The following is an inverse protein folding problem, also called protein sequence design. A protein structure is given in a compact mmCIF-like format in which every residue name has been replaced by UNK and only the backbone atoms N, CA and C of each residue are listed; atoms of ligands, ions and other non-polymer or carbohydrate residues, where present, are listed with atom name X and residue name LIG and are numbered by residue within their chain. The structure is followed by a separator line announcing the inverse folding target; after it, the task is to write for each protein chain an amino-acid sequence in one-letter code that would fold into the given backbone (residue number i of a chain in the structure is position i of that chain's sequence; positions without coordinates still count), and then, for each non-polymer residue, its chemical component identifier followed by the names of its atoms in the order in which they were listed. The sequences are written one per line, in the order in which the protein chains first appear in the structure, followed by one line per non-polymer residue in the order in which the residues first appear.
data_IF_919193268172
#
_entry.id   IF_919193268172
#
_cell.length_a   1.000
_cell.length_b   1.000
_cell.length_c   1.000
_cell.angle_alpha   90.00
_cell.angle_beta   90.00
_cell.angle_gamma   90.00
#
_symmetry.space_group_name_H-M   'P 1'
#
loop_
_entity.id
_entity.type
_entity.pdbx_description
1 polymer ?
#
# COMPACT_ATOMS: atom_id res chain seq x y z
N UNK A 1 -43.00 -18.41 26.19
CA UNK A 1 -42.96 -19.39 26.98
C UNK A 1 -42.29 -19.98 27.26
N UNK A 2 -40.79 -19.73 27.05
CA UNK A 2 -39.44 -20.54 27.33
C UNK A 2 -39.15 -19.98 28.70
N UNK A 3 -39.01 -18.98 29.20
CA UNK A 3 -38.23 -18.50 30.10
C UNK A 3 -38.96 -18.94 31.63
N UNK A 4 -40.28 -19.17 31.51
CA UNK A 4 -40.59 -19.55 33.15
C UNK A 4 -40.21 -20.41 33.70
N UNK A 5 -40.23 -20.63 35.27
CA UNK A 5 -39.36 -21.55 36.02
C UNK A 5 -40.18 -22.91 36.06
N UNK A 6 -39.76 -24.03 35.66
CA UNK A 6 -40.41 -25.60 36.21
C UNK A 6 -39.06 -26.26 36.82
N UNK A 7 -39.80 -27.00 37.98
CA UNK A 7 -38.62 -27.72 38.68
C UNK A 7 -37.68 -28.86 37.86
N UNK A 8 -37.76 -29.06 36.27
CA UNK A 8 -36.80 -29.99 35.64
C UNK A 8 -36.09 -29.21 34.78
N UNK A 9 -36.50 -27.94 34.91
CA UNK A 9 -35.41 -27.30 34.25
C UNK A 9 -34.03 -26.20 34.91
N UNK A 10 -33.02 -26.84 34.61
CA UNK A 10 -31.92 -25.55 35.15
C UNK A 10 -31.45 -24.61 33.99
N UNK A 11 -31.31 -24.88 32.54
CA UNK A 11 -31.45 -23.87 31.38
C UNK A 11 -32.35 -24.16 30.47
N UNK A 12 -32.29 -22.64 29.50
CA UNK A 12 -32.97 -22.29 28.50
C UNK A 12 -31.92 -22.54 27.22
N UNK A 13 -31.79 -23.50 26.84
CA UNK A 13 -31.40 -23.36 25.35
C UNK A 13 -32.30 -22.54 24.07
N UNK A 14 -31.87 -21.41 23.75
CA UNK A 14 -32.61 -20.78 22.82
C UNK A 14 -31.95 -20.76 21.45
N UNK A 15 -32.49 -21.38 20.18
CA UNK A 15 -31.68 -21.39 18.86
C UNK A 15 -32.30 -20.34 18.28
N UNK A 16 -31.77 -19.08 17.55
CA UNK A 16 -32.19 -18.41 16.64
C UNK A 16 -31.54 -18.33 15.53
N UNK A 17 -32.02 -17.76 14.20
CA UNK A 17 -31.36 -18.01 13.14
C UNK A 17 -30.81 -16.12 12.49
N UNK A 18 -29.81 -15.89 13.00
CA UNK A 18 -29.76 -14.69 12.71
C UNK A 18 -29.50 -14.24 10.90
N UNK A 19 -30.61 -13.77 10.53
CA UNK A 19 -30.66 -13.32 9.40
C UNK A 19 -29.87 -12.34 9.09
N UNK A 20 -29.93 -11.03 9.86
CA UNK A 20 -29.25 -9.69 9.84
C UNK A 20 -28.56 -9.30 10.50
N UNK A 21 -27.67 -8.28 10.18
CA UNK A 21 -26.58 -7.42 10.77
C UNK A 21 -27.48 -6.85 12.23
N UNK A 22 -27.99 -6.14 12.23
CA UNK A 22 -28.64 -5.42 13.29
C UNK A 22 -28.94 -6.61 14.34
N UNK A 23 -29.34 -7.75 13.93
CA UNK A 23 -29.79 -8.77 14.88
C UNK A 23 -28.62 -9.24 15.74
N UNK A 24 -27.78 -9.45 15.01
CA UNK A 24 -26.54 -9.81 15.54
C UNK A 24 -25.78 -8.89 16.72
N UNK A 25 -26.18 -7.74 16.33
CA UNK A 25 -25.71 -6.35 17.31
C UNK A 25 -26.92 -6.45 18.51
N UNK A 26 -27.95 -6.82 18.17
CA UNK A 26 -28.72 -6.47 19.47
C UNK A 26 -28.70 -7.56 20.58
N UNK A 27 -28.15 -8.63 20.01
CA UNK A 27 -28.38 -10.31 20.44
C UNK A 27 -26.45 -9.48 21.29
N UNK A 28 -25.87 -9.04 21.01
CA UNK A 28 -24.69 -9.06 21.22
C UNK A 28 -24.69 -7.70 22.74
N UNK A 29 -25.18 -6.44 22.37
CA UNK A 29 -25.35 -5.61 22.91
C UNK A 29 -26.61 -6.13 24.46
N UNK A 30 -27.74 -7.21 23.96
CA UNK A 30 -28.52 -7.46 25.16
C UNK A 30 -27.45 -8.58 26.26
N UNK A 31 -26.22 -9.41 25.59
CA UNK A 31 -25.70 -10.23 26.43
C UNK A 31 -24.56 -9.04 27.51
N UNK A 32 -23.88 -7.99 27.05
CA UNK A 32 -23.24 -7.13 27.82
C UNK A 32 -24.05 -6.24 28.96
N UNK A 33 -25.71 -6.23 28.52
CA UNK A 33 -26.13 -5.24 29.21
C UNK A 33 -26.53 -6.34 30.49
N UNK A 34 -27.02 -7.75 30.23
CA UNK A 34 -27.18 -8.29 31.61
C UNK A 34 -25.82 -8.63 32.45
N UNK A 35 -25.23 -9.15 31.92
CA UNK A 35 -23.47 -9.33 32.32
C UNK A 35 -23.36 -7.96 33.19
N UNK A 36 -24.02 -6.75 33.24
CA UNK A 36 -23.81 -5.47 33.74
C UNK A 36 -24.71 -5.50 34.70
N UNK A 37 -25.59 -5.96 34.57
CA UNK A 37 -27.02 -5.71 35.40
C UNK A 37 -26.58 -5.83 36.67
N UNK A 38 -26.60 -4.81 37.98
CA UNK A 38 -26.06 -5.32 39.05
C UNK A 38 -27.54 -6.81 39.55
N UNK A 39 -26.77 -7.28 40.17
CA UNK A 39 -27.40 -8.99 40.96
C UNK A 39 -28.31 -8.15 41.73
N UNK A 40 -29.78 -7.85 41.73
CA UNK A 40 -30.92 -7.46 42.36
C UNK A 40 -31.12 -8.45 43.36
N UNK A 41 -31.26 -8.60 44.68
CA UNK A 41 -31.50 -9.24 46.07
C UNK A 41 -32.88 -8.94 46.22
N UNK A 42 -33.27 -9.80 45.87
CA UNK A 42 -35.14 -10.36 45.92
C UNK A 42 -35.52 -8.88 46.92
N UNK A 43 -36.32 -7.90 46.81
CA UNK A 43 -36.65 -6.62 47.49
C UNK A 43 -38.58 -6.90 47.33
N UNK A 44 -38.61 -8.05 47.60
CA UNK A 44 -40.49 -8.21 47.92
C UNK A 44 -40.55 -9.15 49.61
N UNK A 45 -41.09 -8.06 51.02
CA UNK A 45 -41.54 -8.45 51.67
C UNK A 45 -41.00 -8.53 53.04
N UNK A 46 -41.25 -7.45 53.54
CA UNK A 46 -41.27 -7.14 54.86
C UNK A 46 -42.29 -7.85 55.80
N UNK A 47 -41.97 -8.92 56.36
CA UNK A 47 -42.90 -9.53 56.94
C UNK A 47 -41.76 -10.20 58.04
N UNK A 48 -41.50 -10.27 59.26
CA UNK A 48 -40.62 -10.60 60.19
C UNK A 48 -41.15 -11.91 60.69
N UNK A 49 -41.49 -12.87 60.15
CA UNK A 49 -41.28 -13.94 60.59
C UNK A 49 -41.83 -15.30 60.03
N UNK A 50 -40.13 -16.04 59.57
CA UNK A 50 -40.06 -17.35 59.48
C UNK A 50 -38.56 -18.06 58.68
N UNK A 51 -37.77 -18.78 59.71
CA UNK A 51 -36.89 -19.69 59.43
C UNK A 51 -36.40 -19.89 57.93
N UNK A 52 -34.96 -20.08 58.30
CA UNK A 52 -34.09 -20.77 57.40
C UNK A 52 -34.55 -21.64 56.14
N UNK A 53 -34.70 -20.82 55.13
CA UNK A 53 -35.18 -21.21 53.78
C UNK A 53 -33.65 -21.12 53.21
N UNK A 54 -32.97 -22.40 52.38
CA UNK A 54 -31.70 -22.12 51.39
C UNK A 54 -31.89 -21.37 50.69
N UNK A 55 -30.32 -20.05 51.05
CA UNK A 55 -30.37 -19.05 49.58
C UNK A 55 -30.21 -19.65 48.05
N UNK A 56 -31.15 -19.51 47.61
CA UNK A 56 -30.86 -20.64 46.42
C UNK A 56 -30.68 -19.26 45.64
N UNK A 57 -29.29 -19.27 45.20
CA UNK A 57 -27.83 -18.58 44.45
C UNK A 57 -28.59 -18.73 43.01
N UNK A 58 -29.28 -17.63 42.44
CA UNK A 58 -29.60 -17.85 40.82
C UNK A 58 -28.64 -17.23 39.93
N UNK A 59 -27.97 -18.36 39.09
CA UNK A 59 -27.33 -17.43 38.53
C UNK A 59 -27.94 -16.84 36.89
N UNK A 60 -27.82 -15.66 36.81
CA UNK A 60 -28.60 -14.66 35.86
C UNK A 60 -27.54 -14.72 34.28
N UNK A 61 -26.98 -15.77 34.21
CA UNK A 61 -25.85 -15.88 32.99
C UNK A 61 -26.51 -16.07 31.97
N UNK A 62 -25.74 -15.55 31.06
CA UNK A 62 -26.81 -15.81 29.71
C UNK A 62 -25.18 -15.91 28.42
N UNK A 63 -25.16 -17.30 28.40
CA UNK A 63 -23.88 -17.28 27.43
C UNK A 63 -24.51 -17.60 25.94
N UNK A 64 -23.72 -16.94 25.07
CA UNK A 64 -24.38 -16.45 23.69
C UNK A 64 -23.22 -17.36 22.61
N UNK A 65 -23.40 -17.90 22.43
CA UNK A 65 -22.51 -18.51 21.38
C UNK A 65 -23.28 -18.63 19.84
N UNK A 66 -22.10 -17.95 19.12
CA UNK A 66 -22.60 -17.49 17.55
C UNK A 66 -21.61 -18.88 16.46
N UNK A 67 -22.59 -18.84 15.96
CA UNK A 67 -21.85 -19.76 14.39
C UNK A 67 -20.39 -20.09 14.19
N UNK A 68 -19.71 -20.12 13.48
CA UNK A 68 -18.55 -20.40 12.69
C UNK A 68 -18.24 -18.82 11.74
N UNK A 69 -19.46 -18.90 11.30
CA UNK A 69 -20.26 -17.67 10.00
C UNK A 69 -20.12 -16.40 10.41
N UNK A 70 -21.12 -16.34 11.56
CA UNK A 70 -21.62 -15.31 12.12
C UNK A 70 -20.34 -14.76 13.13
N UNK A 71 -19.40 -15.18 14.00
CA UNK A 71 -17.99 -14.87 14.25
C UNK A 71 -17.24 -14.30 13.45
N UNK A 72 -16.99 -15.03 12.04
CA UNK A 72 -16.41 -14.04 11.31
C UNK A 72 -16.71 -12.89 10.21
N UNK A 73 -18.10 -12.85 10.50
CA UNK A 73 -18.80 -11.45 10.06
C UNK A 73 -18.43 -10.08 11.12
N UNK A 74 -18.65 -10.86 12.27
CA UNK A 74 -18.70 -10.15 13.76
C UNK A 74 -17.28 -9.49 13.58
N UNK A 75 -16.40 -10.47 13.36
CA UNK A 75 -14.86 -10.21 13.81
C UNK A 75 -14.29 -9.19 12.29
N UNK A 76 -14.85 -9.33 11.25
CA UNK A 76 -14.32 -8.50 9.78
C UNK A 76 -14.94 -7.23 10.02
N UNK A 77 -16.24 -6.86 10.57
CA UNK A 77 -16.65 -5.61 11.30
C UNK A 77 -16.29 -5.19 11.81
N UNK A 78 -16.04 -5.48 12.65
CA UNK A 78 -15.17 -5.16 14.14
C UNK A 78 -13.80 -4.57 13.28
N UNK A 79 -13.00 -5.26 12.70
CA UNK A 79 -12.06 -4.87 11.98
C UNK A 79 -11.81 -3.67 11.52
N UNK A 80 -13.00 -3.81 10.81
CA UNK A 80 -13.41 -2.43 9.46
C UNK A 80 -13.67 -1.15 10.15
N UNK A 81 -14.62 -1.26 11.25
CA UNK A 81 -14.84 -0.31 12.24
C UNK A 81 -13.61 0.15 12.99
N UNK A 82 -12.72 -0.32 13.33
CA UNK A 82 -11.55 0.20 13.94
C UNK A 82 -10.61 0.96 12.62
N UNK A 83 -10.42 0.19 11.50
CA UNK A 83 -10.36 0.66 10.20
C UNK A 83 -10.72 2.30 9.38
N UNK A 84 -11.64 2.37 9.85
CA UNK A 84 -12.34 3.59 9.53
C UNK A 84 -12.24 4.57 10.29
N UNK A 85 -12.48 4.43 11.68
CA UNK A 85 -12.12 5.10 13.31
C UNK A 85 -10.55 5.37 12.50
N UNK A 86 -9.33 4.95 12.65
CA UNK A 86 -8.46 5.43 12.48
C UNK A 86 -7.46 6.32 11.24
N UNK A 87 -8.37 5.99 9.91
CA UNK A 87 -8.45 6.37 9.15
C UNK A 87 -8.96 8.02 9.01
N UNK A 88 -10.63 8.13 9.79
CA UNK A 88 -10.71 9.31 9.66
C UNK A 88 -9.93 10.44 11.16
N UNK A 89 -9.54 9.74 12.47
CA UNK A 89 -8.33 10.38 13.04
C UNK A 89 -7.50 10.72 12.47
N UNK A 90 -6.97 10.23 11.40
CA UNK A 90 -5.40 10.79 10.25
C UNK A 90 -6.40 11.85 9.98
N UNK A 91 -7.53 11.48 9.30
CA UNK A 91 -8.06 13.17 8.35
C UNK A 91 -7.95 14.06 8.71
N UNK A 92 -8.78 14.13 10.16
CA UNK A 92 -9.08 14.90 10.64
C UNK A 92 -8.12 16.05 11.49
N UNK A 93 -7.00 15.40 11.89
CA UNK A 93 -5.59 15.87 12.29
C UNK A 93 -4.77 16.98 11.02
N UNK A 94 -4.96 16.30 9.39
CA UNK A 94 -4.69 17.06 8.35
C UNK A 94 -5.21 18.10 8.28
N UNK A 95 -6.58 18.18 8.19
CA UNK A 95 -7.68 19.30 7.94
C UNK A 95 -7.22 20.08 9.27
N UNK A 96 -7.04 20.21 10.59
CA UNK A 96 -6.77 21.01 11.59
C UNK A 96 -5.56 21.47 11.35
N UNK A 97 -4.29 21.09 10.74
CA UNK A 97 -3.47 21.30 10.07
C UNK A 97 -3.61 22.28 9.77
N UNK A 98 -4.14 21.87 8.11
CA UNK A 98 -4.35 23.18 7.65
C UNK A 98 -5.29 24.47 7.78
N UNK A 99 -6.19 24.14 8.53
CA UNK A 99 -6.92 25.07 9.73
C UNK A 99 -6.27 26.25 10.23
N UNK A 100 -5.13 25.54 10.41
CA UNK A 100 -4.19 26.50 11.50
C UNK A 100 -2.54 27.39 10.81
N UNK A 101 -2.47 26.94 9.78
CA UNK A 101 -1.28 27.41 9.05
C UNK A 101 -1.74 27.47 8.17
N UNK A 102 -2.39 27.42 7.10
CA UNK A 102 -3.35 27.59 5.67
C UNK A 102 -2.14 27.18 4.43
N UNK A 103 -1.39 25.85 5.30
CA UNK A 103 -0.20 25.50 4.24
C UNK A 103 -1.09 24.18 4.44
N UNK A 104 -0.22 22.92 3.94
CA UNK A 104 -0.35 21.86 3.63
C UNK A 104 1.31 21.19 4.26
N UNK A 105 1.25 20.21 5.33
CA UNK A 105 2.67 19.99 5.77
C UNK A 105 3.54 19.25 4.32
N UNK A 106 4.77 19.61 4.33
CA UNK A 106 5.58 18.29 3.16
C UNK A 106 6.02 16.83 3.83
N UNK A 107 6.18 15.69 3.41
CA UNK A 107 5.95 14.66 3.43
C UNK A 107 7.08 14.25 4.85
N UNK A 108 8.29 15.28 4.88
CA UNK A 108 9.44 15.20 5.68
C UNK A 108 8.93 15.86 7.00
N UNK A 109 8.04 16.69 6.60
CA UNK A 109 7.33 17.34 8.18
C UNK A 109 6.41 16.59 8.60
N UNK A 110 5.96 15.58 8.29
CA UNK A 110 4.58 15.29 8.81
C UNK A 110 4.48 14.48 10.24
N UNK A 111 5.75 13.64 10.73
CA UNK A 111 5.74 13.15 12.04
C UNK A 111 6.03 14.19 12.99
N UNK A 112 6.31 15.10 12.67
CA UNK A 112 6.92 16.83 13.79
C UNK A 112 5.28 17.77 13.42
N UNK A 113 4.88 17.54 12.65
CA UNK A 113 3.69 18.80 12.87
C UNK A 113 2.41 18.29 12.62
N UNK A 114 2.58 16.91 12.60
CA UNK A 114 0.84 15.95 13.49
C UNK A 114 1.23 15.14 14.97
N UNK A 115 0.70 15.64 15.09
CA UNK A 115 0.75 14.85 16.64
C UNK A 115 0.23 13.22 16.38
N UNK A 116 0.93 12.37 17.26
CA UNK A 116 0.79 11.08 17.20
C UNK A 116 0.47 10.07 15.55
N UNK A 117 1.39 11.02 14.71
CA UNK A 117 1.18 10.06 13.00
C UNK A 117 2.05 10.18 12.96
N UNK A 118 2.39 8.38 12.08
CA UNK A 118 3.45 8.19 11.39
C UNK A 118 3.52 7.75 10.19
N UNK A 119 4.83 8.03 9.23
CA UNK A 119 4.37 7.67 7.86
C UNK A 119 4.21 6.22 7.33
N UNK A 120 4.38 5.49 8.33
CA UNK A 120 3.76 3.75 7.92
C UNK A 120 2.09 3.74 8.11
N UNK A 121 1.25 4.46 8.84
CA UNK A 121 -0.26 4.31 9.34
C UNK A 121 -0.40 5.01 7.65
N UNK A 122 -0.15 6.69 7.74
CA UNK A 122 -0.23 6.94 6.20
C UNK A 122 -0.34 6.13 5.17
N UNK A 123 1.02 5.51 4.75
CA UNK A 123 0.84 4.32 3.69
C UNK A 123 -0.21 3.21 4.09
N UNK A 124 -0.01 2.70 4.86
CA UNK A 124 -0.96 1.85 5.47
C UNK A 124 -2.36 1.61 4.74
N UNK A 125 -3.13 2.94 4.98
CA UNK A 125 -4.20 3.63 5.22
C UNK A 125 -4.53 4.22 3.49
N UNK A 126 -3.85 4.83 3.35
CA UNK A 126 -3.65 5.69 1.81
C UNK A 126 -2.98 4.97 0.67
N UNK A 127 -1.92 4.56 1.11
CA UNK A 127 -1.00 4.00 0.07
C UNK A 127 0.10 5.32 -0.55
N UNK A 128 -0.41 6.63 -1.00
CA UNK A 128 0.38 7.47 -0.80
C UNK A 128 -0.15 8.60 -0.48
N UNK A 129 0.87 10.02 -0.60
CA UNK A 129 0.36 11.30 -0.10
C UNK A 129 -0.27 12.07 -0.81
N UNK A 130 -0.17 11.62 -1.79
CA UNK A 130 -1.32 12.29 -2.88
C UNK A 130 -2.90 11.53 -2.42
N UNK A 131 -2.89 10.73 -2.18
CA UNK A 131 -4.13 9.55 -1.70
C UNK A 131 -4.85 10.11 -0.11
N UNK A 132 -3.49 10.52 0.33
CA UNK A 132 -3.85 11.18 1.60
C UNK A 132 -4.60 12.72 1.26
N UNK A 133 -3.90 12.91 0.88
CA UNK A 133 -4.54 14.76 0.46
C UNK A 133 -5.55 14.82 -0.17
N UNK A 134 -6.01 13.73 -1.08
CA UNK A 134 -7.28 13.75 -1.65
C UNK A 134 -8.49 13.63 -0.89
N UNK A 135 -8.52 12.58 -0.19
CA UNK A 135 -9.10 12.09 0.84
C UNK A 135 -9.03 13.03 1.78
N UNK A 136 -8.45 14.02 2.52
CA UNK A 136 -8.61 15.11 2.87
C UNK A 136 -9.39 16.45 2.52
N UNK A 137 -8.75 16.46 1.58
CA UNK A 137 -9.40 17.87 0.63
C UNK A 137 -10.28 17.56 -0.86
N UNK A 138 -10.31 16.61 -1.28
CA UNK A 138 -11.27 15.98 -2.45
C UNK A 138 -10.61 17.20 -3.42
N UNK A 139 -11.18 18.02 -4.18
CA UNK A 139 -10.88 18.73 -5.04
C UNK A 139 -10.00 20.39 -4.33
N UNK A 140 -9.68 20.09 -3.40
CA UNK A 140 -9.34 21.74 -3.16
C UNK A 140 -7.40 20.78 -2.76
N UNK A 141 -6.90 20.13 -3.70
CA UNK A 141 -5.31 19.91 -3.76
C UNK A 141 -4.42 20.48 -4.81
N UNK A 142 -3.43 21.31 -5.02
CA UNK A 142 -2.98 21.66 -5.93
C UNK A 142 -2.52 20.86 -7.00
N UNK A 143 -3.16 19.88 -7.60
CA UNK A 143 -3.06 18.97 -9.01
C UNK A 143 -1.89 19.88 -10.14
N UNK A 144 -1.94 20.50 -10.41
CA UNK A 144 -0.81 21.44 -11.56
C UNK A 144 -0.09 21.36 -10.93
N UNK A 145 0.39 22.23 -10.13
CA UNK A 145 1.54 22.33 -8.91
C UNK A 145 2.46 21.22 -8.76
N UNK A 146 1.65 19.91 -8.61
CA UNK A 146 2.38 18.67 -8.53
C UNK A 146 2.93 18.05 -10.29
N UNK A 147 1.98 18.28 -10.68
CA UNK A 147 2.13 17.63 -12.20
C UNK A 147 3.64 18.91 -12.86
N UNK A 148 3.37 19.51 -12.58
CA UNK A 148 4.76 20.62 -12.67
C UNK A 148 6.00 20.12 -12.50
N UNK A 149 6.14 19.69 -10.75
CA UNK A 149 7.09 18.92 -9.75
C UNK A 149 7.40 17.95 -11.13
N UNK A 150 6.75 17.25 -10.94
CA UNK A 150 6.77 16.12 -12.19
C UNK A 150 7.38 16.14 -13.33
N UNK A 151 6.87 17.25 -13.99
CA UNK A 151 7.36 17.41 -15.73
C UNK A 151 9.16 18.23 -15.22
N UNK A 152 9.34 18.91 -14.48
CA UNK A 152 10.70 19.46 -13.88
C UNK A 152 11.76 18.38 -13.46
N UNK A 153 11.06 16.97 -12.83
CA UNK A 153 12.18 15.90 -12.37
C UNK A 153 12.35 15.74 -14.28
N UNK A 154 11.12 15.15 -14.87
CA UNK A 154 11.70 14.40 -15.75
C UNK A 154 12.64 15.12 -16.78
N UNK A 155 12.10 16.50 -16.86
CA UNK A 155 13.29 17.15 -17.48
C UNK A 155 14.86 16.90 -17.13
N UNK A 156 15.17 17.29 -15.74
CA UNK A 156 16.29 16.47 -14.71
C UNK A 156 16.90 15.43 -15.49
N UNK A 157 15.74 14.47 -14.90
CA UNK A 157 16.43 13.11 -15.34
C UNK A 157 16.76 12.78 -16.70
N UNK A 158 15.74 13.32 -17.68
CA UNK A 158 16.09 12.85 -19.21
C UNK A 158 17.36 13.06 -19.26
N UNK A 159 17.40 14.89 -18.97
CA UNK A 159 18.69 15.43 -19.30
C UNK A 159 19.79 14.92 -18.97
N UNK A 160 19.86 14.27 -17.52
CA UNK A 160 21.42 13.66 -17.39
C UNK A 160 21.38 12.09 -17.65
N UNK A 161 20.68 11.56 -17.54
CA UNK A 161 20.77 10.20 -17.50
C UNK A 161 20.92 9.78 -19.25
N UNK A 162 19.51 10.32 -19.83
CA UNK A 162 19.44 10.14 -21.29
C UNK A 162 18.19 8.95 -21.91
N UNK A 163 17.47 8.86 -20.55
CA UNK A 163 16.90 7.97 -20.72
C UNK A 163 15.40 8.26 -19.75
N UNK A 164 14.47 7.61 -20.32
CA UNK A 164 12.95 7.57 -19.27
C UNK A 164 13.01 7.07 -18.18
N UNK A 165 12.84 7.88 -17.16
CA UNK A 165 12.64 7.08 -16.02
C UNK A 165 11.78 6.28 -15.66
N UNK A 166 11.26 4.88 -15.42
CA UNK A 166 10.41 4.19 -14.71
C UNK A 166 9.32 5.17 -13.96
N UNK A 167 8.15 4.84 -13.91
CA UNK A 167 7.03 4.97 -12.68
C UNK A 167 7.73 4.66 -11.49
N UNK A 168 8.37 3.77 -11.11
CA UNK A 168 8.84 3.16 -10.37
C UNK A 168 9.81 4.49 -9.54
N UNK A 169 10.66 5.25 -10.67
CA UNK A 169 12.03 5.33 -10.27
C UNK A 169 11.34 7.31 -9.72
N UNK A 170 10.33 7.52 -10.91
CA UNK A 170 9.91 8.88 -9.92
C UNK A 170 9.43 9.01 -8.52
N UNK A 171 7.97 7.67 -8.42
CA UNK A 171 7.84 7.61 -6.75
C UNK A 171 8.78 7.11 -5.99
N UNK A 172 9.71 6.71 -6.31
CA UNK A 172 10.82 6.86 -5.06
C UNK A 172 11.97 8.23 -4.95
N UNK A 173 11.85 9.31 -6.23
CA UNK A 173 12.68 10.00 -6.18
C UNK A 173 11.37 11.21 -5.30
N UNK A 174 10.09 11.09 -5.26
CA UNK A 174 9.39 11.42 -4.33
C UNK A 174 8.38 10.93 -3.01
N UNK A 175 9.88 10.24 -2.86
CA UNK A 175 9.56 9.18 -1.43
C UNK A 175 10.11 10.06 -0.12
N UNK A 176 9.56 9.81 1.16
CA UNK A 176 9.88 9.81 2.03
C UNK A 176 9.92 7.85 3.06
N UNK A 177 10.67 7.07 2.84
CA UNK A 177 9.84 5.70 3.08
C UNK A 177 9.69 5.98 4.71
N UNK A 178 8.41 4.87 4.90
CA UNK A 178 7.22 4.46 3.95
C UNK A 178 6.84 5.04 2.70
N UNK A 179 6.58 6.24 3.20
CA UNK A 179 5.75 6.53 2.25
C UNK A 179 5.79 7.22 0.89
N UNK A 180 5.75 6.82 0.05
CA UNK A 180 5.54 7.96 -1.58
C UNK A 180 4.56 9.41 -1.41
N UNK A 181 5.21 9.80 -2.03
CA UNK A 181 4.15 10.87 -2.66
C UNK A 181 3.41 10.52 -3.87
N UNK A 182 3.52 10.28 -4.57
CA UNK A 182 2.76 9.32 -5.78
C UNK A 182 2.88 8.05 -6.12
N UNK A 183 1.81 7.43 -5.77
CA UNK A 183 2.18 5.97 -6.40
C UNK A 183 2.10 5.75 -8.43
N UNK A 184 2.57 5.04 -8.88
CA UNK A 184 2.81 4.59 -10.01
C UNK A 184 1.99 4.91 -10.80
N UNK A 185 0.36 4.58 -9.94
CA UNK A 185 -0.66 4.83 -10.87
C UNK A 185 -1.30 5.91 -11.05
N UNK A 186 -1.01 6.98 -9.92
CA UNK A 186 -0.87 8.46 -10.03
C UNK A 186 -0.40 9.04 -10.71
N UNK A 187 0.81 9.07 -10.91
CA UNK A 187 2.01 9.15 -11.75
C UNK A 187 1.34 9.22 -13.15
N UNK A 188 1.18 8.07 -13.45
CA UNK A 188 0.26 7.31 -14.81
C UNK A 188 -1.15 8.55 -15.19
N UNK A 189 -2.05 8.83 -14.10
CA UNK A 189 -2.77 9.63 -13.92
C UNK A 189 -2.86 10.95 -14.42
N UNK A 190 -1.44 11.61 -13.79
CA UNK A 190 -1.00 12.92 -13.75
C UNK A 190 -0.15 12.95 -15.05
N UNK A 191 0.24 12.21 -15.38
CA UNK A 191 1.33 12.24 -17.03
C UNK A 191 0.32 11.49 -17.60
N UNK A 192 -0.84 11.46 -18.45
CA UNK A 192 -1.83 10.60 -19.50
C UNK A 192 -0.68 10.57 -20.71
N UNK A 193 0.13 11.99 -20.88
CA UNK A 193 1.04 12.34 -22.19
C UNK A 193 2.16 11.97 -21.79
N UNK A 194 2.73 10.80 -20.95
CA UNK A 194 4.40 10.92 -20.51
C UNK A 194 4.85 10.06 -21.86
N UNK A 195 4.68 9.27 -22.32
CA UNK A 195 5.26 9.21 -23.55
C UNK A 195 5.75 10.05 -24.51
N UNK A 196 5.06 11.20 -24.96
CA UNK A 196 5.12 12.16 -25.51
C UNK A 196 6.28 13.48 -25.30
N UNK A 197 6.00 13.28 -23.76
CA UNK A 197 6.87 14.20 -22.94
C UNK A 197 8.49 13.39 -22.96
N UNK A 198 8.46 12.19 -22.76
CA UNK A 198 9.34 11.45 -22.58
C UNK A 198 10.06 11.85 -23.79
N UNK A 199 9.39 11.29 -24.76
CA UNK A 199 10.09 10.73 -26.11
C UNK A 199 10.54 12.74 -26.74
N UNK A 200 10.05 13.99 -26.55
CA UNK A 200 10.45 15.01 -26.88
C UNK A 200 11.85 15.26 -26.18
N UNK A 201 11.83 14.88 -25.47
CA UNK A 201 13.16 14.98 -24.65
C UNK A 201 14.42 14.39 -25.19
N UNK A 202 14.32 13.03 -24.78
CA UNK A 202 15.21 12.23 -25.55
C UNK A 202 15.35 12.52 -26.64
N UNK A 203 16.52 13.33 -26.98
CA UNK A 203 17.28 13.71 -27.59
C UNK A 203 17.51 11.97 -28.78
N UNK A 204 16.73 12.29 -29.77
CA UNK A 204 16.76 11.43 -30.72
C UNK A 204 18.38 11.39 -31.38
N UNK A 205 19.39 10.90 -30.14
CA UNK A 205 20.25 10.53 -31.28
C UNK A 205 19.78 9.83 -32.59
N UNK A 206 19.42 10.63 -34.29
CA UNK A 206 19.42 9.61 -35.18
C UNK A 206 20.72 9.53 -35.50
N UNK A 207 20.14 8.13 -36.01
CA UNK A 207 21.95 7.56 -36.29
C UNK A 207 22.48 8.39 -37.33
N UNK A 208 23.55 9.08 -36.74
CA UNK A 208 24.39 10.30 -37.37
C UNK A 208 24.74 9.83 -38.78
N UNK A 209 24.51 10.51 -39.47
CA UNK A 209 24.90 10.21 -41.38
C UNK A 209 26.46 10.60 -40.25
N UNK A 210 27.49 9.58 -40.73
CA UNK A 210 28.54 9.69 -40.24
C UNK A 210 29.48 10.29 -42.03
N UNK A 211 28.77 11.55 -42.20
CA UNK A 211 29.76 12.60 -42.71
C UNK A 211 30.37 13.54 -41.97
N UNK A 212 31.46 13.88 -42.50
CA UNK A 212 32.53 15.08 -41.27
C UNK A 212 32.68 14.47 -40.15
N UNK A 213 33.21 13.64 -39.84
CA UNK A 213 34.32 13.81 -39.04
C UNK A 213 35.64 13.11 -39.42
N UNK A 214 36.82 13.50 -39.26
CA UNK A 214 38.30 12.60 -40.03
C UNK A 214 38.50 11.43 -39.96
N UNK A 215 38.14 10.53 -40.70
CA UNK A 215 38.33 8.81 -40.54
C UNK A 215 39.91 8.68 -39.98
N UNK A 216 39.64 8.27 -38.66
CA UNK A 216 40.32 7.58 -38.47
C UNK A 216 39.91 6.31 -38.31
N UNK A 217 40.99 5.63 -38.74
CA UNK A 217 40.78 4.04 -39.76
C UNK A 217 39.71 3.08 -38.95
N UNK A 218 38.92 3.29 -39.51
CA UNK A 218 37.71 1.80 -38.85
C UNK A 218 39.16 0.39 -39.10
N UNK A 219 39.65 0.10 -38.00
CA UNK A 219 39.94 -1.26 -37.34
C UNK A 219 38.67 -1.96 -37.66
N UNK A 220 38.60 -2.79 -38.85
CA UNK A 220 37.11 -3.70 -39.04
C UNK A 220 37.76 -4.52 -37.89
N UNK A 221 36.93 -5.16 -36.57
CA UNK A 221 37.37 -5.93 -35.54
C UNK A 221 37.40 -7.58 -35.95
N UNK A 222 38.47 -8.21 -36.15
CA UNK A 222 38.48 -9.56 -36.82
C UNK A 222 37.48 -10.31 -35.93
N UNK A 223 37.35 -10.26 -34.61
CA UNK A 223 36.58 -11.21 -33.89
C UNK A 223 34.98 -11.31 -34.16
N UNK A 224 34.06 -10.25 -34.78
CA UNK A 224 32.87 -11.05 -34.84
C UNK A 224 33.27 -12.37 -36.39
N UNK A 225 34.41 -11.62 -37.15
CA UNK A 225 34.17 -13.06 -38.98
C UNK A 225 34.77 -14.22 -37.71
N UNK A 226 35.78 -13.75 -36.72
CA UNK A 226 37.02 -15.17 -36.23
C UNK A 226 35.60 -15.94 -34.91
N UNK A 227 34.26 -15.49 -35.01
CA UNK A 227 33.74 -16.32 -33.48
C UNK A 227 32.53 -16.27 -34.59
N UNK A 228 32.12 -16.10 -35.48
CA UNK A 228 30.54 -16.46 -36.68
C UNK A 228 30.76 -17.78 -36.98
N UNK A 229 29.39 -18.25 -36.81
CA UNK A 229 29.03 -19.61 -36.78
C UNK A 229 29.42 -20.47 -35.23
N UNK A 230 30.53 -19.87 -34.65
CA UNK A 230 30.64 -20.50 -33.19
C UNK A 230 29.78 -20.25 -32.15
N UNK A 231 28.77 -21.68 -31.15
CA UNK A 231 28.34 -21.19 -30.38
C UNK A 231 28.74 -20.68 -29.05
N UNK A 232 28.89 -19.19 -29.09
CA UNK A 232 29.92 -18.59 -27.91
C UNK A 232 28.69 -18.14 -27.01
N UNK A 233 28.85 -18.28 -26.19
CA UNK A 233 27.75 -18.01 -24.66
C UNK A 233 29.14 -17.39 -23.51
N UNK A 234 28.41 -16.83 -22.96
CA UNK A 234 28.87 -15.99 -22.09
C UNK A 234 30.01 -16.66 -21.05
N UNK A 235 29.37 -18.38 -20.48
CA UNK A 235 30.62 -19.05 -20.30
C UNK A 235 32.05 -19.08 -20.77
N UNK A 236 31.84 -19.32 -22.41
CA UNK A 236 32.95 -19.74 -23.18
C UNK A 236 33.40 -18.97 -23.35
N UNK A 237 32.94 -16.90 -23.33
CA UNK A 237 33.47 -16.33 -23.36
C UNK A 237 34.35 -15.50 -22.58
N UNK A 238 34.39 -16.41 -21.18
CA UNK A 238 35.12 -16.49 -20.15
C UNK A 238 35.96 -16.95 -20.23
N UNK A 239 36.18 -18.14 -21.13
CA UNK A 239 37.46 -18.87 -21.31
C UNK A 239 37.85 -18.57 -22.37
N UNK A 240 38.17 -17.28 -23.18
CA UNK A 240 38.74 -16.82 -24.44
C UNK A 240 40.08 -16.17 -23.37
N UNK A 241 41.50 -15.53 -24.03
CA UNK A 241 42.34 -15.43 -23.52
C UNK A 241 42.33 -13.88 -23.17
N UNK A 242 42.65 -13.43 -22.36
CA UNK A 242 41.99 -12.10 -21.55
C UNK A 242 42.56 -11.07 -22.24
N UNK A 243 43.39 -10.80 -22.81
CA UNK A 243 43.58 -10.08 -24.11
C UNK A 243 42.69 -9.29 -25.11
N UNK A 244 42.13 -10.69 -25.47
CA UNK A 244 40.81 -11.17 -26.38
C UNK A 244 39.67 -10.40 -26.15
N UNK A 245 39.66 -10.71 -24.39
CA UNK A 245 38.18 -10.47 -23.74
C UNK A 245 38.02 -8.59 -23.45
N UNK A 246 39.41 -8.22 -22.97
CA UNK A 246 39.52 -6.88 -23.08
C UNK A 246 39.60 -5.85 -24.78
N UNK A 247 40.06 -6.46 -25.11
CA UNK A 247 39.88 -5.55 -27.14
C UNK A 247 38.17 -6.03 -26.77
N UNK A 248 37.59 -6.97 -26.60
CA UNK A 248 36.46 -7.15 -27.27
C UNK A 248 35.18 -5.87 -26.44
N UNK A 249 35.63 -6.06 -25.33
CA UNK A 249 35.06 -5.37 -23.94
C UNK A 249 35.31 -3.72 -24.81
N UNK A 250 36.32 -3.06 -25.29
CA UNK A 250 37.18 -2.12 -25.41
C UNK A 250 36.08 -1.45 -26.57
N UNK A 251 35.91 -2.45 -27.31
CA UNK A 251 34.83 -2.06 -28.78
C UNK A 251 33.86 -1.99 -28.62
N UNK A 252 33.02 -3.05 -27.92
CA UNK A 252 32.17 -3.05 -27.53
C UNK A 252 31.11 -3.13 -26.10
N UNK A 253 31.86 -2.34 -25.70
CA UNK A 253 31.41 -1.95 -23.98
C UNK A 253 31.04 -3.17 -23.34
N UNK A 254 30.79 -4.12 -23.57
CA UNK A 254 30.36 -5.11 -22.87
C UNK A 254 30.46 -6.80 -23.56
N UNK A 255 30.56 -7.67 -22.76
CA UNK A 255 30.78 -8.80 -23.52
C UNK A 255 29.39 -9.12 -23.89
N UNK A 256 27.77 -8.64 -23.15
CA UNK A 256 26.84 -8.82 -24.20
C UNK A 256 26.63 -8.31 -25.00
N UNK A 257 26.71 -7.31 -25.65
CA UNK A 257 26.79 -6.66 -26.47
C UNK A 257 27.31 -6.89 -27.86
N UNK A 258 29.07 -7.48 -27.48
CA UNK A 258 29.57 -8.42 -28.40
C UNK A 258 28.71 -9.78 -28.95
N UNK A 259 27.91 -10.31 -28.13
CA UNK A 259 27.20 -11.81 -27.84
C UNK A 259 25.72 -11.57 -28.65
N UNK A 260 25.48 -10.42 -28.45
CA UNK A 260 24.21 -9.86 -29.20
C UNK A 260 24.73 -9.74 -30.21
N UNK A 261 25.40 -8.82 -30.94
CA UNK A 261 26.06 -8.57 -32.54
C UNK A 261 26.41 -10.00 -33.35
N UNK A 262 26.92 -10.74 -32.45
CA UNK A 262 27.66 -12.44 -33.40
C UNK A 262 26.42 -13.04 -33.38
N UNK A 263 25.38 -13.05 -32.76
CA UNK A 263 23.89 -13.81 -33.06
C UNK A 263 22.82 -13.09 -34.24
N UNK A 264 23.37 -11.81 -34.42
CA UNK A 264 22.57 -11.52 -35.25
C UNK A 264 23.24 -11.37 -36.32
N UNK A 265 24.57 -11.34 -36.62
CA UNK A 265 25.81 -11.56 -37.58
C UNK A 265 25.68 -13.23 -38.11
N UNK A 266 25.04 -14.47 -37.21
CA UNK A 266 23.97 -15.59 -37.98
C UNK A 266 23.69 -15.63 -38.97
#
# INVERSE_FOLDING_TARGET
MGCAKRQNKEFVHVLDFVGSLERLNEIKSLAKEIEQQPRYHDSTIDDPEEMDAPEVYHDTSLEVQFSAEAAKVLALLEEMKMQLNSRDVLLDKLRRYREKNDELPSIAELEQELDDVSLDQIATHFGSYLSYLTAAFNEDVDIPSMRTRLIEFLDTFVGKNNMAPSFYTISLNFGVNPLYEFSEKEIQQLLPDYDNLVSARIKVTAPQDVSDMPVKEVEVCPWIETYRGQPLNLVRFKQLPSDVQEQIKNKYQSAFVFLKKLKDAL
#
